data_IF_186220092423
#
_entry.id   IF_186220092423
#
_cell.length_a   1.000
_cell.length_b   1.000
_cell.length_c   1.000
_cell.angle_alpha   90.00
_cell.angle_beta   90.00
_cell.angle_gamma   90.00
#
_symmetry.space_group_name_H-M   'P 1'
#
loop_
_entity.id
_entity.type
_entity.pdbx_description
1 polymer ?
#
# COMPACT_ATOMS: atom_id res chain seq x y z
N UNK A 1 28.92 1.41 13.90
CA UNK A 1 27.63 1.79 13.15
C UNK A 1 28.10 3.28 12.58
N UNK A 2 28.13 3.42 11.85
CA UNK A 2 28.77 4.82 11.10
C UNK A 2 27.24 5.40 11.01
N UNK A 3 27.47 7.15 11.32
CA UNK A 3 25.90 7.92 10.88
C UNK A 3 25.20 8.20 9.74
N UNK A 4 25.69 7.40 8.90
CA UNK A 4 25.04 6.96 7.72
C UNK A 4 24.21 5.76 7.94
N UNK A 5 24.64 4.86 7.85
CA UNK A 5 24.01 3.34 8.20
C UNK A 5 22.97 3.94 9.24
N UNK A 6 22.58 4.36 10.56
CA UNK A 6 21.66 5.17 11.37
C UNK A 6 20.76 5.63 10.57
N UNK A 7 21.35 6.70 9.17
CA UNK A 7 19.99 7.27 8.61
C UNK A 7 19.40 6.42 8.00
N UNK A 8 20.08 5.58 6.88
CA UNK A 8 19.41 4.67 6.20
C UNK A 8 18.23 3.65 6.78
N UNK A 9 18.82 3.04 7.94
CA UNK A 9 17.67 2.21 8.73
C UNK A 9 16.41 2.92 9.23
N UNK A 10 16.72 4.55 9.61
CA UNK A 10 15.61 5.29 9.90
C UNK A 10 14.92 5.59 8.79
N UNK A 11 15.30 5.82 7.69
CA UNK A 11 14.38 5.64 6.42
C UNK A 11 13.69 4.16 5.70
N UNK A 12 14.49 3.12 5.73
CA UNK A 12 13.80 2.22 5.36
C UNK A 12 12.50 2.11 6.40
N UNK A 13 12.89 2.02 8.09
CA UNK A 13 11.68 2.23 8.98
C UNK A 13 10.49 3.09 8.44
N UNK A 14 10.68 4.51 8.10
CA UNK A 14 10.22 5.43 8.41
C UNK A 14 9.34 4.81 6.59
N UNK A 15 9.52 4.63 5.76
CA UNK A 15 8.99 4.08 4.32
C UNK A 15 8.28 2.88 4.83
N UNK A 16 8.49 1.78 5.58
CA UNK A 16 7.82 0.91 5.14
C UNK A 16 6.48 0.99 6.85
N UNK A 17 6.65 2.04 7.66
CA UNK A 17 5.67 2.87 8.81
C UNK A 17 4.58 3.75 7.72
N UNK A 18 5.06 4.01 6.71
CA UNK A 18 3.80 5.14 5.98
C UNK A 18 3.01 4.09 5.29
N UNK A 19 3.88 3.11 4.55
CA UNK A 19 3.23 2.12 3.43
C UNK A 19 2.50 1.43 4.73
N UNK A 20 2.72 0.94 5.84
CA UNK A 20 1.93 0.04 6.60
C UNK A 20 0.51 1.04 6.90
N UNK A 21 0.93 2.05 7.14
CA UNK A 21 -0.65 3.10 7.71
C UNK A 21 -1.67 3.38 6.24
N UNK A 22 -0.68 3.77 5.08
CA UNK A 22 -1.50 3.54 3.81
C UNK A 22 -2.29 2.68 3.62
N UNK A 23 -1.84 1.80 3.83
CA UNK A 23 -2.07 -0.14 3.39
C UNK A 23 -3.28 0.20 4.79
N UNK A 24 -3.42 0.36 5.71
CA UNK A 24 -4.20 -0.02 6.81
C UNK A 24 -5.76 0.82 6.77
N UNK A 25 -5.12 2.22 5.95
CA UNK A 25 -6.19 3.48 6.06
C UNK A 25 -7.32 2.58 4.53
N UNK A 26 -6.52 2.22 3.57
CA UNK A 26 -7.04 2.01 2.60
C UNK A 26 -7.99 0.68 2.52
N UNK A 27 -7.20 -0.51 3.45
CA UNK A 27 -8.12 -1.60 3.78
C UNK A 27 -9.56 -1.41 4.60
N UNK A 28 -9.58 -0.45 5.77
CA UNK A 28 -10.37 -0.09 6.21
C UNK A 28 -11.38 0.66 5.67
N UNK A 29 -11.11 1.92 4.92
CA UNK A 29 -11.80 2.46 4.04
C UNK A 29 -12.66 1.48 2.68
N UNK A 30 -11.86 0.50 2.27
CA UNK A 30 -12.18 -0.77 1.70
C UNK A 30 -13.19 -1.28 2.43
N UNK A 31 -13.37 -1.80 3.67
CA UNK A 31 -14.18 -2.54 4.29
C UNK A 31 -15.88 -1.71 4.76
N UNK A 32 -15.28 -1.06 4.77
CA UNK A 32 -16.18 0.47 5.10
C UNK A 32 -17.59 0.40 4.40
N UNK A 33 -16.59 0.53 2.90
CA UNK A 33 -17.56 0.55 1.51
C UNK A 33 -18.54 -0.99 1.44
N UNK A 34 -17.51 -1.58 1.71
CA UNK A 34 -18.39 -3.49 1.64
C UNK A 34 -19.37 -3.75 2.78
N UNK A 35 -19.45 -2.91 3.87
CA UNK A 35 -20.12 -3.01 5.32
C UNK A 35 -20.97 -2.26 5.28
N UNK A 36 -21.28 -1.16 4.05
CA UNK A 36 -22.41 -0.06 4.09
C UNK A 36 -22.05 0.64 5.22
N UNK A 37 -20.90 1.02 5.75
CA UNK A 37 -20.79 2.15 6.62
C UNK A 37 -20.99 1.83 8.19
N UNK A 38 -21.00 0.48 8.17
CA UNK A 38 -21.09 -0.22 9.49
C UNK A 38 -19.93 0.14 10.71
N UNK A 39 -19.17 0.57 10.16
CA UNK A 39 -17.42 0.95 11.37
C UNK A 39 -17.87 2.34 11.25
N UNK A 40 -17.78 3.09 12.51
CA UNK A 40 -17.57 3.55 13.36
C UNK A 40 -16.00 4.30 12.65
N UNK A 41 -16.03 5.93 12.25
CA UNK A 41 -14.82 6.59 11.92
C UNK A 41 -13.67 6.50 13.05
N UNK A 42 -14.10 6.24 13.97
CA UNK A 42 -12.85 5.93 14.98
C UNK A 42 -12.03 5.25 15.02
N UNK A 43 -12.52 4.45 14.31
CA UNK A 43 -11.76 3.16 14.42
C UNK A 43 -10.62 2.89 13.12
N UNK A 44 -10.77 4.04 12.45
CA UNK A 44 -9.85 4.79 11.38
C UNK A 44 -8.17 4.67 12.01
N UNK A 45 -7.88 5.53 13.09
CA UNK A 45 -6.99 5.44 13.59
C UNK A 45 -6.52 4.23 14.02
N UNK A 46 -6.91 3.13 14.69
CA UNK A 46 -6.58 1.85 15.41
C UNK A 46 -6.21 1.29 13.69
N UNK A 47 -7.06 1.57 12.45
CA UNK A 47 -6.92 0.39 11.41
C UNK A 47 -4.93 0.99 11.25
N UNK A 48 -4.49 2.79 11.26
CA UNK A 48 -3.64 3.05 10.60
C UNK A 48 -2.50 2.78 11.77
N UNK A 49 -2.77 2.58 12.79
CA UNK A 49 -1.56 2.16 14.06
C UNK A 49 -1.49 0.97 13.78
N UNK A 50 -2.52 0.27 13.70
CA UNK A 50 -1.90 -1.19 13.58
C UNK A 50 -1.28 -2.10 12.22
N UNK A 51 -1.93 -1.07 10.90
CA UNK A 51 -1.15 -0.47 9.58
C UNK A 51 0.51 -0.18 9.81
N UNK A 52 0.95 0.95 10.75
CA UNK A 52 2.03 1.27 10.86
C UNK A 52 2.86 0.07 11.34
N UNK A 53 2.02 -0.58 12.20
CA UNK A 53 3.16 -1.62 13.11
C UNK A 53 3.35 -2.94 12.57
N UNK A 54 2.40 -3.34 11.89
CA UNK A 54 2.46 -4.52 10.64
C UNK A 54 3.19 -3.97 9.40
N UNK A 55 3.67 -2.43 8.89
CA UNK A 55 4.83 -2.39 7.80
C UNK A 55 6.23 -2.27 8.77
N UNK A 56 6.04 -1.46 9.54
CA UNK A 56 7.73 -1.72 10.54
C UNK A 56 7.75 -3.30 11.12
N UNK A 57 7.26 -4.43 11.07
CA UNK A 57 7.11 -5.56 11.77
C UNK A 57 7.93 -6.28 10.20
N UNK A 58 7.20 -6.19 8.88
CA UNK A 58 7.45 -6.77 7.64
C UNK A 58 8.66 -6.50 6.91
N UNK A 59 9.28 -5.34 8.06
CA UNK A 59 11.16 -5.31 7.44
C UNK A 59 11.70 -6.51 8.15
N UNK A 60 11.41 -6.84 8.66
CA UNK A 60 11.94 -8.68 9.28
C UNK A 60 11.89 -9.92 8.06
N UNK A 61 10.58 -9.43 7.67
CA UNK A 61 10.33 -10.45 6.45
C UNK A 61 10.27 -10.01 4.89
N UNK A 62 10.59 -9.18 4.44
CA UNK A 62 10.78 -8.39 3.43
C UNK A 62 11.63 -6.93 3.09
N UNK A 63 12.50 -6.71 2.12
CA UNK A 63 12.94 -5.60 1.91
C UNK A 63 12.28 -4.56 1.99
N UNK A 64 12.81 -3.24 2.67
CA UNK A 64 11.94 -1.73 2.10
C UNK A 64 11.58 -1.73 0.81
N UNK A 65 12.78 -1.94 -0.46
CA UNK A 65 12.29 -2.02 -1.44
C UNK A 65 10.92 -2.27 -2.31
N UNK A 66 10.42 -3.79 -1.27
CA UNK A 66 9.15 -4.30 -1.50
C UNK A 66 7.99 -3.25 -0.59
N UNK A 67 7.94 -2.05 -0.12
CA UNK A 67 7.43 -1.30 0.68
C UNK A 67 7.34 -0.53 -0.10
N UNK A 68 8.08 0.55 -0.67
CA UNK A 68 8.41 0.99 -1.73
C UNK A 68 8.03 0.89 -3.11
N UNK A 69 7.96 -0.21 -3.58
CA UNK A 69 7.23 -0.80 -4.85
C UNK A 69 5.94 -1.12 -4.63
N UNK A 70 5.13 -1.04 -3.42
CA UNK A 70 3.91 -0.95 -3.20
C UNK A 70 3.19 0.07 -3.15
N UNK A 71 4.15 1.22 -2.59
CA UNK A 71 3.22 2.40 -2.61
C UNK A 71 3.64 3.20 -3.48
N UNK A 72 4.89 2.61 -4.56
CA UNK A 72 4.13 3.19 -6.02
C UNK A 72 2.98 2.72 -6.97
N UNK A 73 3.48 1.28 -6.50
CA UNK A 73 2.18 0.49 -7.36
C UNK A 73 0.65 1.18 -7.12
N UNK A 74 0.66 1.28 -6.00
CA UNK A 74 -0.90 1.88 -5.38
C UNK A 74 -1.42 3.47 -5.95
N UNK A 75 0.17 4.31 -6.00
CA UNK A 75 -0.27 5.64 -6.44
C UNK A 75 -0.86 5.28 -8.27
N UNK A 76 -0.30 4.35 -8.87
CA UNK A 76 -0.11 3.93 -10.03
C UNK A 76 -1.76 3.55 -10.30
N UNK A 77 -2.13 2.84 -9.19
CA UNK A 77 -3.18 1.92 -9.41
C UNK A 77 -4.63 3.30 -9.33
N UNK A 78 -4.48 3.89 -8.46
CA UNK A 78 -5.25 4.87 -8.24
C UNK A 78 -5.36 5.71 -9.77
N UNK A 79 -4.05 6.32 -10.15
CA UNK A 79 -3.97 7.48 -11.15
C UNK A 79 -4.55 6.42 -12.21
N UNK A 80 -4.81 5.46 -12.84
CA UNK A 80 -5.16 4.42 -13.81
C UNK A 80 -6.80 4.27 -13.17
N UNK A 81 -6.99 4.01 -12.05
CA UNK A 81 -8.45 4.07 -12.07
C UNK A 81 -9.16 5.63 -12.33
N UNK A 82 -8.15 6.66 -12.22
CA UNK A 82 -9.24 8.08 -12.23
C UNK A 82 -8.74 8.01 -13.69
N UNK A 83 -8.20 7.40 -14.44
CA UNK A 83 -8.19 8.08 -15.98
C UNK A 83 -9.33 7.09 -16.65
N UNK A 84 -8.98 5.78 -16.44
CA UNK A 84 -10.60 4.92 -16.73
C UNK A 84 -11.63 5.72 -16.43
N UNK A 85 -11.62 6.29 -14.87
CA UNK A 85 -13.20 6.43 -14.66
C UNK A 85 -13.81 8.10 -15.87
N UNK A 86 -12.31 8.51 -15.56
CA UNK A 86 -12.82 9.76 -16.61
C UNK A 86 -13.07 9.56 -17.99
N UNK A 87 -12.36 8.28 -18.76
CA UNK A 87 -12.44 8.46 -19.73
C UNK A 87 -13.58 6.87 -20.38
N UNK A 88 -13.46 6.38 -19.57
CA UNK A 88 -14.31 5.12 -20.17
C UNK A 88 -15.57 5.13 -19.63
N UNK A 89 -15.37 5.49 -18.22
CA UNK A 89 -17.12 5.70 -17.38
C UNK A 89 -17.36 7.20 -17.26
N UNK A 90 -17.39 8.50 -17.82
CA UNK A 90 -17.92 9.29 -17.44
C UNK A 90 -19.41 9.52 -16.80
N UNK A 91 -20.55 8.53 -16.97
CA UNK A 91 -21.77 8.22 -16.27
C UNK A 91 -21.43 7.89 -14.90
N UNK A 92 -20.77 7.60 -14.13
CA UNK A 92 -20.35 6.89 -13.05
C UNK A 92 -21.00 6.94 -12.47
N UNK A 93 -21.98 6.39 -11.50
CA UNK A 93 -22.48 7.19 -10.14
C UNK A 93 -21.45 7.16 -9.05
N UNK A 94 -21.16 8.32 -8.40
CA UNK A 94 -19.84 9.12 -8.30
C UNK A 94 -20.12 8.24 -6.37
N UNK A 95 -21.15 7.53 -6.05
CA UNK A 95 -21.17 7.24 -4.95
C UNK A 95 -19.92 5.69 -4.93
N UNK A 96 -19.94 5.27 -5.80
CA UNK A 96 -19.13 3.98 -6.17
C UNK A 96 -17.66 4.21 -6.37
N UNK A 97 -17.54 5.29 -7.12
CA UNK A 97 -15.91 6.10 -7.32
C UNK A 97 -14.75 5.75 -6.19
N UNK A 98 -15.10 6.13 -4.62
CA UNK A 98 -14.38 5.44 -3.85
C UNK A 98 -13.96 4.46 -3.84
N UNK A 99 -15.08 3.36 -4.09
CA UNK A 99 -14.95 1.93 -3.60
C UNK A 99 -13.46 1.93 -5.02
N UNK A 100 -13.92 1.83 -5.68
CA UNK A 100 -13.04 1.19 -7.07
C UNK A 100 -11.74 1.99 -6.92
N UNK A 101 -11.43 3.26 -6.40
CA UNK A 101 -10.18 3.86 -5.90
C UNK A 101 -9.14 3.19 -5.10
N UNK A 102 -10.17 2.63 -4.03
CA UNK A 102 -9.24 1.78 -3.00
C UNK A 102 -8.99 0.34 -3.25
N UNK A 103 -9.87 -0.32 -4.33
CA UNK A 103 -9.43 -1.44 -4.40
C UNK A 103 -8.37 -1.59 -5.57
N UNK A 104 -8.72 -0.17 -6.59
CA UNK A 104 -7.09 -0.44 -7.50
C UNK A 104 -5.74 -0.32 -7.12
N UNK A 105 -6.27 1.06 -5.80
CA UNK A 105 -4.74 1.30 -5.35
C UNK A 105 -4.35 -0.10 -4.64
N UNK A 106 -5.01 -0.70 -3.65
CA UNK A 106 -4.84 -2.15 -2.61
C UNK A 106 -4.22 -2.63 -3.65
N UNK A 107 -5.04 -3.20 -5.31
CA UNK A 107 -4.27 -3.96 -6.13
C UNK A 107 -3.01 -3.74 -6.79
N UNK A 108 -3.18 -2.58 -7.25
CA UNK A 108 -1.60 -2.22 -7.05
C UNK A 108 -0.64 -2.29 -6.05
N UNK A 109 -1.29 -1.80 -4.75
CA UNK A 109 0.48 -2.12 -3.89
C UNK A 109 1.03 -3.46 -3.97
N UNK A 110 -0.43 -4.48 -3.79
CA UNK A 110 -0.03 -5.69 -4.21
C UNK A 110 0.67 -6.48 -5.25
N UNK A 111 0.28 -6.19 -6.26
CA UNK A 111 0.65 -6.74 -7.64
C UNK A 111 2.45 -5.82 -7.54
N UNK A 112 2.73 -4.70 -7.46
CA UNK A 112 4.10 -4.18 -7.44
C UNK A 112 4.84 -4.93 -6.49
N UNK A 113 4.38 -4.67 -5.08
CA UNK A 113 5.35 -5.37 -4.13
C UNK A 113 5.71 -6.55 -4.56
N UNK A 114 4.88 -7.61 -4.78
CA UNK A 114 5.04 -8.97 -5.16
C UNK A 114 6.03 -9.43 -6.74
N UNK A 115 5.45 -8.44 -7.42
CA UNK A 115 6.52 -8.11 -8.87
C UNK A 115 8.16 -7.94 -8.13
N UNK A 116 8.40 -6.61 -6.90
CA UNK A 116 9.86 -6.66 -6.57
C UNK A 116 10.13 -7.80 -5.65
N UNK A 117 9.40 -8.30 -5.05
CA UNK A 117 9.67 -9.67 -4.15
C UNK A 117 9.93 -10.69 -4.80
N UNK A 118 9.36 -11.10 -5.74
CA UNK A 118 9.69 -12.28 -6.50
C UNK A 118 11.27 -12.01 -7.57
N UNK A 119 11.32 -10.94 -8.18
CA UNK A 119 12.65 -10.38 -8.50
C UNK A 119 13.70 -10.63 -7.59
N UNK A 120 13.72 -10.05 -6.29
CA UNK A 120 14.80 -10.28 -5.06
C UNK A 120 14.92 -11.84 -4.78
N UNK A 121 13.78 -12.13 -4.67
CA UNK A 121 14.28 -13.65 -4.31
C UNK A 121 15.01 -14.62 -5.73
N UNK A 122 14.49 -14.24 -6.35
CA UNK A 122 15.34 -14.75 -8.14
C UNK A 122 16.39 -14.52 -8.08
N UNK A 123 16.66 -13.15 -7.87
CA UNK A 123 18.44 -12.74 -8.06
C UNK A 123 19.48 -13.58 -7.55
N UNK A 124 19.32 -13.73 -5.69
CA UNK A 124 20.14 -14.70 -5.36
C UNK A 124 20.45 -15.93 -5.82
N UNK A 125 19.59 -16.40 -6.69
CA UNK A 125 19.31 -17.79 -7.05
C UNK A 125 19.61 -17.92 -8.86
N UNK A 126 20.15 -16.76 -9.10
CA UNK A 126 20.81 -16.80 -10.42
C UNK A 126 22.66 -16.14 -10.43
N UNK A 127 22.64 -16.27 -9.11
CA UNK A 127 24.17 -15.77 -8.91
C UNK A 127 25.23 -16.37 -8.09
N UNK A 128 24.57 -17.70 -8.08
CA UNK A 128 24.85 -19.56 -7.62
C UNK A 128 25.68 -20.22 -9.03
#
# INVERSE_FOLDING_TARGET
MSVLERYLDFFQTLIACFAGVIFGIFLYFGLMTLLDGALRWEHSLYASIVGAVIGVFSLRLMPWAVHLAGLAGMVLGVLLALVLAGYVWPEMPYEHIPGYFLIAGLAGMLCAGLLVYRVLKVRPNQQM
#
